data_IF_129565740537
#
_entry.id   IF_129565740537
#
_cell.length_a   1.000
_cell.length_b   1.000
_cell.length_c   1.000
_cell.angle_alpha   90.00
_cell.angle_beta   90.00
_cell.angle_gamma   90.00
#
_symmetry.space_group_name_H-M   'P 1'
#
loop_
_entity.id
_entity.type
_entity.pdbx_description
1 polymer ?
#
# COMPACT_ATOMS: atom_id res chain seq x y z
N UNK A 1 -2.05 17.41 5.81
CA UNK A 1 -1.83 17.19 4.92
C UNK A 1 -2.47 16.70 3.59
N UNK A 2 -2.17 15.30 3.65
CA UNK A 2 -2.85 13.86 3.15
C UNK A 2 -4.22 14.25 3.33
N UNK A 3 -4.97 14.43 4.35
CA UNK A 3 -6.22 14.52 5.05
C UNK A 3 -7.11 15.50 4.99
N UNK A 4 -6.07 17.22 4.12
CA UNK A 4 -6.65 17.75 3.36
C UNK A 4 -7.04 18.05 2.24
N UNK A 5 -6.37 17.07 1.22
CA UNK A 5 -6.02 16.88 0.13
C UNK A 5 -7.56 16.14 0.26
N UNK A 6 -7.60 14.94 0.88
CA UNK A 6 -9.00 13.83 0.41
C UNK A 6 -10.41 14.59 0.89
N UNK A 7 -9.97 15.95 1.70
CA UNK A 7 -11.09 16.33 2.21
C UNK A 7 -11.85 17.57 1.11
N UNK A 8 -10.93 18.28 0.25
CA UNK A 8 -10.98 19.08 -0.46
C UNK A 8 -11.49 18.42 -1.70
N UNK A 9 -10.83 17.34 -1.79
CA UNK A 9 -11.46 16.30 -2.90
C UNK A 9 -12.48 15.39 -2.34
N UNK A 10 -13.55 15.35 -1.60
CA UNK A 10 -14.51 15.20 -0.75
C UNK A 10 -15.72 16.14 -1.16
N UNK A 11 -15.11 17.49 -0.92
CA UNK A 11 -15.89 18.71 -0.56
C UNK A 11 -15.86 19.11 -2.37
N UNK A 12 -16.08 18.68 -3.11
CA UNK A 12 -16.08 19.49 -4.29
C UNK A 12 -14.99 19.47 -5.19
N UNK A 13 -14.00 18.66 -5.00
CA UNK A 13 -12.59 18.71 -5.72
C UNK A 13 -12.56 18.70 -7.32
N UNK A 14 -11.46 18.27 -7.87
CA UNK A 14 -11.44 17.95 -9.30
C UNK A 14 -12.08 16.93 -10.09
N UNK A 15 -12.31 15.67 -8.98
CA UNK A 15 -12.99 14.53 -9.49
C UNK A 15 -14.49 15.19 -9.26
N UNK A 16 -15.03 15.60 -8.57
CA UNK A 16 -16.67 15.50 -8.25
C UNK A 16 -16.61 16.68 -9.23
N UNK A 17 -16.13 17.75 -9.46
CA UNK A 17 -16.30 18.66 -10.82
C UNK A 17 -16.23 17.81 -11.77
N UNK A 18 -15.42 17.25 -12.27
CA UNK A 18 -15.02 16.45 -13.69
C UNK A 18 -16.09 15.26 -13.64
N UNK A 19 -16.69 14.37 -12.87
CA UNK A 19 -17.87 13.43 -12.34
C UNK A 19 -19.08 14.44 -12.88
N UNK A 20 -19.20 15.62 -12.12
CA UNK A 20 -20.52 16.30 -13.06
C UNK A 20 -20.48 16.74 -14.40
N UNK A 21 -19.69 17.19 -14.68
CA UNK A 21 -19.28 17.40 -16.67
C UNK A 21 -19.57 16.68 -17.02
N UNK A 22 -19.00 15.24 -16.46
CA UNK A 22 -19.90 14.10 -16.94
C UNK A 22 -20.69 13.53 -16.85
N UNK A 23 -22.10 14.33 -16.07
CA UNK A 23 -23.34 13.85 -16.51
C UNK A 23 -23.39 12.90 -15.21
N UNK A 24 -22.82 12.57 -14.25
CA UNK A 24 -22.88 12.10 -12.55
C UNK A 24 -23.66 12.67 -11.51
N UNK A 25 -23.55 13.77 -11.56
CA UNK A 25 -24.17 14.64 -11.08
C UNK A 25 -23.94 14.27 -9.51
N UNK A 26 -22.98 13.68 -9.23
CA UNK A 26 -22.63 13.28 -7.96
C UNK A 26 -21.65 14.56 -6.88
N UNK A 27 -22.07 14.47 -5.50
CA UNK A 27 -21.57 15.11 -4.47
C UNK A 27 -20.50 14.02 -3.35
N UNK A 28 -20.08 13.02 -4.18
CA UNK A 28 -19.22 12.20 -3.33
C UNK A 28 -18.18 11.56 -4.30
N UNK A 29 -16.89 11.21 -3.41
CA UNK A 29 -15.55 11.12 -4.56
C UNK A 29 -15.56 9.67 -4.27
N UNK A 30 -14.90 9.40 -5.22
CA UNK A 30 -14.11 7.66 -4.90
C UNK A 30 -12.67 7.73 -4.73
N UNK A 31 -12.09 7.15 -4.11
CA UNK A 31 -10.81 7.33 -3.66
C UNK A 31 -10.43 5.33 -4.19
N UNK A 32 -9.41 5.45 -4.89
CA UNK A 32 -8.63 4.33 -5.06
C UNK A 32 -7.46 4.28 -4.27
N UNK A 33 -7.21 3.29 -2.98
CA UNK A 33 -5.59 3.43 -2.44
C UNK A 33 -5.18 1.70 -3.36
N UNK A 34 -4.17 1.86 -3.53
CA UNK A 34 -3.55 1.50 -3.99
C UNK A 34 -1.97 1.07 -3.01
N UNK A 35 -1.90 -0.35 -2.74
CA UNK A 35 -0.98 -0.90 -1.52
C UNK A 35 0.02 -2.09 -1.99
N UNK A 36 1.24 -1.99 -1.63
CA UNK A 36 2.40 -2.72 -2.17
C UNK A 36 2.30 -4.43 -2.18
N UNK A 37 1.01 -4.84 -1.49
CA UNK A 37 0.95 -6.67 -0.74
C UNK A 37 -0.30 -6.65 -0.53
N UNK A 38 -1.01 -7.89 -0.50
CA UNK A 38 -1.70 -8.49 -0.01
C UNK A 38 -1.80 -8.37 1.82
N UNK A 39 -0.71 -8.46 2.41
CA UNK A 39 -0.63 -8.44 3.74
C UNK A 39 -0.98 -6.68 4.12
N UNK A 40 -0.11 -6.33 3.51
CA UNK A 40 -0.81 -4.63 3.86
C UNK A 40 -2.03 -4.07 3.31
N UNK A 41 -2.24 -4.53 2.61
CA UNK A 41 -3.93 -4.61 1.80
C UNK A 41 -5.06 -4.70 3.03
N UNK A 42 -4.84 -6.01 3.37
CA UNK A 42 -5.40 -6.32 4.89
C UNK A 42 -5.84 -5.51 5.85
N UNK A 43 -4.14 -5.52 6.50
CA UNK A 43 -3.94 -4.27 7.14
C UNK A 43 -4.60 -3.20 7.04
N UNK A 44 -4.31 -2.40 5.86
CA UNK A 44 -5.11 -1.07 5.45
C UNK A 44 -6.91 -1.06 5.90
N UNK A 45 -7.39 -2.38 5.41
CA UNK A 45 -8.59 -2.66 5.36
C UNK A 45 -9.13 -2.85 6.60
N UNK A 46 -8.68 -3.43 7.53
CA UNK A 46 -8.79 -3.78 8.96
C UNK A 46 -8.45 -2.17 9.84
N UNK A 47 -7.77 -1.31 9.34
CA UNK A 47 -7.59 0.12 9.97
C UNK A 47 -8.71 0.98 9.64
N UNK A 48 -8.61 0.81 8.78
CA UNK A 48 -9.67 1.93 7.84
C UNK A 48 -11.25 1.40 8.48
N UNK A 49 -11.66 0.08 8.66
CA UNK A 49 -12.58 -0.69 9.18
C UNK A 49 -12.97 -0.10 10.40
N UNK A 50 -11.76 -0.30 11.37
CA UNK A 50 -11.78 -0.58 12.95
C UNK A 50 -12.41 1.24 13.30
N UNK A 51 -13.45 1.87 14.10
CA UNK A 51 -13.43 2.43 15.06
C UNK A 51 -12.54 3.07 15.78
N UNK A 52 -11.28 1.79 16.42
CA UNK A 52 -10.87 2.08 17.77
C UNK A 52 -9.02 2.92 17.03
N UNK A 53 -9.53 2.46 15.29
CA UNK A 53 -7.77 2.44 14.84
C UNK A 53 -7.93 4.31 14.67
N UNK A 54 -6.49 4.67 15.02
CA UNK A 54 -6.03 6.06 14.69
C UNK A 54 -6.77 6.51 12.66
N UNK A 55 -6.23 5.21 12.25
CA UNK A 55 -6.53 5.94 10.88
C UNK A 55 -7.87 6.04 10.22
N UNK A 56 -8.99 5.36 10.77
CA UNK A 56 -10.35 5.00 10.66
C UNK A 56 -10.69 6.79 11.09
N UNK A 57 -9.98 7.02 12.68
CA UNK A 57 -10.81 8.24 13.07
C UNK A 57 -10.24 9.28 12.33
N UNK A 58 -9.19 9.66 11.99
CA UNK A 58 -8.61 10.35 11.07
C UNK A 58 -9.55 10.76 9.77
N UNK A 59 -9.50 9.54 9.00
CA UNK A 59 -10.37 9.81 7.63
C UNK A 59 -11.90 10.36 7.82
N UNK A 60 -12.37 9.52 8.56
CA UNK A 60 -13.85 9.76 9.10
C UNK A 60 -14.31 11.11 9.78
N UNK A 61 -13.29 11.82 10.69
CA UNK A 61 -13.06 13.06 11.32
C UNK A 61 -13.07 13.93 9.84
N UNK A 62 -12.22 13.38 8.95
CA UNK A 62 -11.63 14.44 7.53
C UNK A 62 -13.07 14.55 6.35
N UNK A 63 -13.70 12.99 5.96
CA UNK A 63 -14.22 13.02 5.25
C UNK A 63 -16.10 12.92 5.42
N UNK A 64 -15.62 12.76 6.72
CA UNK A 64 -17.57 12.09 7.20
C UNK A 64 -18.00 10.73 6.96
N UNK A 65 -18.56 10.26 6.41
CA UNK A 65 -19.09 8.98 6.41
C UNK A 65 -18.40 8.55 5.23
N UNK A 66 -17.75 7.21 5.21
CA UNK A 66 -17.00 6.64 4.34
C UNK A 66 -16.98 5.11 3.96
N UNK A 67 -17.38 4.82 2.90
CA UNK A 67 -17.92 3.28 2.47
C UNK A 67 -16.74 2.80 2.32
N UNK A 68 -15.87 2.19 3.05
CA UNK A 68 -14.47 0.80 2.75
C UNK A 68 -14.88 -0.08 2.09
N UNK A 69 -14.40 -0.56 0.73
CA UNK A 69 -14.54 -1.46 0.11
C UNK A 69 -13.02 -2.44 -0.04
N UNK A 70 -13.29 -3.49 -0.69
CA UNK A 70 -12.30 -4.44 -1.28
C UNK A 70 -12.49 -4.48 -2.43
N UNK A 71 -11.71 -4.97 -3.40
CA UNK A 71 -12.02 -5.32 -4.97
C UNK A 71 -13.87 -6.32 -4.98
N UNK A 72 -13.48 -7.60 -4.51
CA UNK A 72 -14.32 -8.10 -4.40
C UNK A 72 -15.81 -7.59 -4.21
N UNK A 73 -16.10 -6.93 -3.24
CA UNK A 73 -17.07 -5.93 -2.94
C UNK A 73 -17.16 -4.63 -3.68
N UNK A 74 -16.12 -4.36 -4.39
CA UNK A 74 -16.31 -3.30 -5.20
C UNK A 74 -16.82 -3.52 -6.92
N UNK A 75 -16.41 -4.77 -6.87
CA UNK A 75 -17.14 -5.47 -8.38
C UNK A 75 -18.50 -5.60 -8.42
N UNK A 76 -19.47 -5.47 -6.54
CA UNK A 76 -20.77 -5.98 -6.83
C UNK A 76 -21.23 -4.23 -6.30
N UNK A 77 -20.51 -3.26 -6.30
CA UNK A 77 -20.93 -2.10 -5.56
C UNK A 77 -22.07 -1.46 -6.62
N UNK A 78 -23.16 -1.31 -5.65
CA UNK A 78 -24.65 -0.20 -6.42
C UNK A 78 -24.34 1.35 -6.69
N UNK A 79 -24.67 1.68 -7.70
CA UNK A 79 -24.89 3.55 -7.99
C UNK A 79 -24.99 4.16 -6.48
N UNK A 80 -26.14 3.93 -5.39
CA UNK A 80 -26.46 4.67 -4.56
C UNK A 80 -25.52 4.43 -3.55
N UNK A 81 -24.90 3.73 -3.49
CA UNK A 81 -23.86 3.34 -2.60
C UNK A 81 -22.88 4.64 -3.00
N UNK A 82 -22.06 4.55 -3.91
CA UNK A 82 -21.20 5.81 -4.69
C UNK A 82 -21.93 7.03 -5.17
N UNK A 83 -23.08 7.59 -4.60
CA UNK A 83 -23.47 8.56 -4.95
C UNK A 83 -24.23 9.02 -3.93
N UNK A 84 -24.13 8.08 -2.63
CA UNK A 84 -24.77 8.46 -1.02
C UNK A 84 -23.82 8.72 -0.02
N UNK A 85 -22.48 8.32 -0.49
CA UNK A 85 -20.98 8.44 0.56
C UNK A 85 -19.97 8.75 -0.07
N UNK A 86 -19.10 9.58 0.28
CA UNK A 86 -17.60 8.78 -0.47
C UNK A 86 -17.12 7.73 0.08
N UNK A 87 -16.79 7.01 -0.94
CA UNK A 87 -15.95 5.44 -0.87
C UNK A 87 -14.24 5.17 -1.09
N UNK A 88 -14.33 4.51 -0.89
CA UNK A 88 -12.66 4.33 -0.53
C UNK A 88 -12.21 2.44 -0.98
N UNK A 89 -12.15 2.26 -2.45
CA UNK A 89 -10.97 1.07 -2.75
C UNK A 89 -10.21 0.99 -2.44
N UNK A 90 -9.70 -0.52 -1.27
CA UNK A 90 -8.48 -0.49 -1.05
C UNK A 90 -8.28 -1.81 -2.04
N UNK A 91 -6.85 -1.38 -2.87
CA UNK A 91 -6.78 -2.81 -3.65
C UNK A 91 -4.75 -2.75 -3.60
N UNK A 92 -4.51 -4.07 -4.37
CA UNK A 92 -2.88 -3.92 -4.23
C UNK A 92 -3.27 -3.58 -6.00
N UNK A 93 -1.62 -3.11 -6.44
CA UNK A 93 -1.48 -2.23 -7.75
C UNK A 93 -1.89 -4.01 -8.73
N UNK A 94 -1.88 -5.42 -8.79
CA UNK A 94 -1.19 -6.21 -9.48
C UNK A 94 -3.38 -6.14 -9.62
N UNK A 95 -4.22 -5.87 -8.81
CA UNK A 95 -5.40 -6.00 -8.92
C UNK A 95 -5.61 -5.51 -10.64
N UNK A 96 -5.06 -4.68 -10.69
CA UNK A 96 -5.16 -3.61 -12.31
C UNK A 96 -3.87 -4.08 -13.17
N UNK A 97 -2.84 -4.10 -12.67
CA UNK A 97 -1.82 -4.44 -13.89
C UNK A 97 -1.37 -5.51 -14.38
N UNK A 98 -1.89 -5.68 -15.64
CA UNK A 98 -1.60 -6.87 -16.52
C UNK A 98 -1.37 -6.43 -18.12
N UNK A 99 -0.48 -7.17 -18.56
CA UNK A 99 -0.94 -6.86 -20.23
C UNK A 99 -1.76 -7.56 -20.97
N UNK A 100 -2.65 -8.41 -20.71
CA UNK A 100 -3.78 -9.23 -21.14
C UNK A 100 -4.63 -8.54 -19.54
N UNK A 101 -5.31 -7.73 -19.89
CA UNK A 101 -6.29 -7.52 -19.20
C UNK A 101 -7.39 -8.41 -19.29
N UNK A 102 -7.83 -8.69 -20.26
CA UNK A 102 -9.30 -10.06 -20.25
C UNK A 102 -8.65 -11.14 -18.98
N UNK A 103 -7.96 -11.40 -18.50
CA UNK A 103 -7.56 -12.24 -16.84
C UNK A 103 -8.17 -11.42 -16.11
N UNK A 104 -8.00 -10.12 -15.84
CA UNK A 104 -8.73 -9.44 -14.82
C UNK A 104 -9.74 -9.00 -14.79
N UNK A 105 -10.75 -9.54 -13.29
CA UNK A 105 -12.08 -9.04 -13.16
C UNK A 105 -12.46 -7.98 -13.30
N UNK A 106 -11.44 -6.91 -12.45
CA UNK A 106 -11.84 -5.24 -12.64
C UNK A 106 -12.17 -4.76 -14.30
N UNK A 107 -11.10 -5.46 -15.18
CA UNK A 107 -11.71 -5.23 -16.73
C UNK A 107 -13.16 -6.03 -17.94
N UNK A 108 -13.17 -7.46 -16.64
CA UNK A 108 -14.46 -8.18 -17.34
C UNK A 108 -15.63 -7.06 -17.01
N UNK A 109 -16.41 -7.14 -18.47
CA UNK A 109 -17.75 -7.25 -17.93
C UNK A 109 -18.37 -8.06 -17.74
N UNK A 110 -19.43 -6.47 -16.44
CA UNK A 110 -20.09 -7.12 -15.23
C UNK A 110 -21.32 -6.51 -15.37
N UNK A 111 -22.08 -7.49 -14.82
CA UNK A 111 -23.93 -7.27 -14.91
C UNK A 111 -24.09 -6.40 -13.90
N UNK A 112 -23.44 -6.63 -12.43
CA UNK A 112 -23.97 -5.77 -11.87
C UNK A 112 -23.35 -4.21 -11.74
N UNK A 113 -22.11 -3.84 -12.99
CA UNK A 113 -21.92 -2.74 -12.64
C UNK A 113 -22.50 -1.92 -14.36
N UNK A 114 -23.73 -2.64 -14.70
CA UNK A 114 -24.59 -2.23 -15.72
C UNK A 114 -25.76 -0.99 -15.35
N UNK A 115 -26.10 -1.16 -14.10
CA UNK A 115 -26.52 -0.02 -13.31
C UNK A 115 -25.93 1.32 -13.03
N UNK A 116 -24.64 1.16 -13.15
CA UNK A 116 -23.93 2.77 -13.11
C UNK A 116 -24.05 3.50 -14.32
N UNK A 117 -24.73 2.79 -15.62
CA UNK A 117 -24.76 3.35 -16.94
C UNK A 117 -25.89 3.35 -17.52
N UNK A 118 -26.99 3.45 -16.50
CA UNK A 118 -28.23 3.78 -16.86
C UNK A 118 -28.54 4.91 -17.68
N UNK A 119 -28.23 5.86 -17.09
CA UNK A 119 -28.54 7.53 -17.32
C UNK A 119 -27.27 7.98 -18.55
N UNK A 120 -25.68 6.95 -19.30
CA UNK A 120 -25.13 7.37 -19.61
C UNK A 120 -25.59 7.00 -21.31
N UNK A 121 -25.23 7.97 -22.03
CA UNK A 121 -25.77 7.71 -23.48
C UNK A 121 -24.68 7.97 -24.51
N UNK A 122 -23.06 8.33 -23.91
CA UNK A 122 -22.38 8.33 -24.72
C UNK A 122 -21.79 6.54 -24.93
N UNK A 123 -21.56 5.99 -26.17
CA UNK A 123 -21.02 4.88 -25.89
C UNK A 123 -19.09 4.59 -25.93
N UNK A 124 -18.73 5.68 -25.67
CA UNK A 124 -17.45 5.86 -25.44
C UNK A 124 -17.17 5.62 -23.70
N UNK A 125 -17.84 6.59 -23.15
CA UNK A 125 -17.92 6.79 -21.90
C UNK A 125 -18.69 5.21 -21.24
N UNK A 126 -19.37 5.05 -21.76
CA UNK A 126 -19.92 3.08 -21.11
C UNK A 126 -18.78 2.26 -21.20
N UNK A 127 -17.79 2.04 -22.10
CA UNK A 127 -17.05 1.13 -22.69
C UNK A 127 -17.48 -0.33 -22.42
N UNK A 128 -17.15 -1.11 -21.37
CA UNK A 128 -17.26 -2.81 -21.46
C UNK A 128 -18.38 -2.98 -20.16
N UNK A 129 -18.36 -1.97 -19.21
CA UNK A 129 -19.23 -1.64 -18.32
C UNK A 129 -18.61 -2.64 -16.73
N UNK A 130 -17.57 -2.61 -17.02
CA UNK A 130 -16.40 -2.96 -15.90
C UNK A 130 -16.08 -2.57 -14.95
N UNK A 131 -15.54 -2.76 -13.70
CA UNK A 131 -15.20 -1.83 -12.68
C UNK A 131 -14.49 -0.46 -12.76
N UNK A 132 -13.49 -0.92 -13.92
CA UNK A 132 -12.30 0.09 -14.20
C UNK A 132 -13.31 1.15 -15.44
N UNK A 133 -14.24 0.68 -15.84
CA UNK A 133 -15.07 1.87 -16.42
C UNK A 133 -16.21 3.02 -15.64
N UNK A 134 -16.46 2.44 -14.59
CA UNK A 134 -17.19 2.96 -13.07
C UNK A 134 -15.85 4.20 -12.91
N UNK A 135 -15.12 3.25 -12.39
CA UNK A 135 -13.82 4.32 -12.02
C UNK A 135 -13.77 5.22 -12.72
N UNK A 136 -12.80 4.86 -14.15
CA UNK A 136 -12.53 6.13 -15.11
C UNK A 136 -13.71 7.16 -15.12
N UNK A 137 -15.27 6.87 -15.22
CA UNK A 137 -16.24 7.54 -15.21
C UNK A 137 -16.60 8.60 -13.87
N UNK A 138 -15.77 8.33 -13.01
CA UNK A 138 -16.19 8.60 -11.61
C UNK A 138 -15.35 9.75 -11.65
N UNK A 139 -13.49 9.72 -12.27
CA UNK A 139 -12.02 10.20 -12.11
C UNK A 139 -11.60 10.46 -10.86
N UNK A 140 -11.36 8.85 -9.99
CA UNK A 140 -11.00 8.71 -8.82
C UNK A 140 -10.22 9.51 -8.32
N UNK A 141 -9.81 9.42 -6.81
CA UNK A 141 -8.55 9.94 -6.13
C UNK A 141 -7.74 8.96 -6.01
N UNK A 142 -6.38 9.10 -6.89
CA UNK A 142 -5.54 7.63 -7.02
C UNK A 142 -4.48 7.62 -5.50
N UNK A 143 -4.55 6.75 -4.42
CA UNK A 143 -3.44 6.87 -3.67
C UNK A 143 -2.64 6.04 -3.92
N UNK A 144 -1.05 6.15 -4.40
CA UNK A 144 -0.17 4.83 -4.10
C UNK A 144 0.84 5.00 -3.19
N UNK A 145 0.70 3.67 -2.55
CA UNK A 145 1.62 3.55 -1.43
C UNK A 145 2.91 2.69 -1.98
N UNK A 146 4.25 3.10 -1.46
CA UNK A 146 5.73 2.77 -1.75
C UNK A 146 5.20 2.34 -3.53
N UNK A 147 5.39 4.34 -4.01
CA UNK A 147 5.25 4.22 -5.41
C UNK A 147 6.58 4.26 -5.81
N UNK A 148 7.87 3.77 -5.63
CA UNK A 148 8.79 3.77 -5.94
C UNK A 148 8.86 1.95 -6.69
N UNK A 149 8.15 1.10 -6.17
CA UNK A 149 8.08 -0.25 -6.87
C UNK A 149 7.33 0.32 -7.84
N UNK A 150 6.40 1.05 -8.29
CA UNK A 150 5.88 1.34 -9.37
C UNK A 150 6.24 2.36 -10.62
N UNK A 151 7.02 2.55 -10.65
CA UNK A 151 8.00 3.55 -11.51
C UNK A 151 8.20 2.56 -13.03
N UNK A 152 7.37 1.76 -13.64
CA UNK A 152 7.28 1.23 -14.56
C UNK A 152 6.29 1.80 -16.12
N UNK A 153 6.75 1.79 -17.13
CA UNK A 153 5.64 2.44 -18.06
C UNK A 153 4.42 1.52 -17.97
N UNK A 154 3.82 0.16 -17.42
CA UNK A 154 3.05 -0.57 -17.38
C UNK A 154 1.86 0.21 -15.97
N UNK A 155 2.81 0.60 -15.12
CA UNK A 155 2.07 0.97 -14.01
C UNK A 155 1.58 2.08 -14.20
N UNK A 156 2.51 3.32 -15.13
CA UNK A 156 1.81 4.53 -15.36
C UNK A 156 0.73 4.86 -16.11
N UNK A 157 0.79 3.23 -17.03
CA UNK A 157 -0.64 3.19 -18.16
C UNK A 157 -1.69 2.45 -17.82
N UNK A 158 -1.20 1.71 -16.57
CA UNK A 158 -2.70 1.54 -15.89
C UNK A 158 -3.41 2.49 -15.07
N UNK A 159 -2.42 3.23 -14.34
CA UNK A 159 -3.45 4.34 -12.97
C UNK A 159 -3.52 5.70 -14.49
N UNK A 160 -2.81 5.99 -15.56
CA UNK A 160 -3.66 6.46 -17.19
C UNK A 160 -5.21 6.15 -17.07
N UNK A 161 -5.77 4.29 -16.77
CA UNK A 161 -6.91 4.34 -17.83
C UNK A 161 -7.92 4.31 -16.51
N UNK A 162 -7.56 4.41 -15.51
CA UNK A 162 -8.67 5.43 -14.28
C UNK A 162 -9.10 6.60 -15.25
N UNK A 163 -8.51 7.71 -15.81
CA UNK A 163 -8.41 8.91 -15.65
C UNK A 163 -8.31 9.64 -14.55
N UNK A 164 -7.97 9.79 -13.65
CA UNK A 164 -7.63 9.88 -11.99
C UNK A 164 -7.59 11.29 -11.85
N UNK A 165 -8.44 12.34 -11.29
CA UNK A 165 -8.48 13.60 -10.78
C UNK A 165 -7.16 13.59 -10.06
N UNK A 166 -6.68 13.43 -9.32
CA UNK A 166 -5.31 13.50 -8.64
C UNK A 166 -5.06 12.23 -8.33
N UNK A 167 -3.31 12.31 -8.53
CA UNK A 167 -2.50 11.23 -7.89
C UNK A 167 -1.68 11.43 -7.10
N UNK A 168 -1.54 10.72 -5.48
CA UNK A 168 -1.30 11.13 -4.39
C UNK A 168 -0.12 10.12 -4.49
N UNK A 169 1.60 10.46 -4.61
CA UNK A 169 2.40 8.79 -4.07
C UNK A 169 3.34 8.84 -3.09
N UNK A 170 2.48 7.72 -2.35
CA UNK A 170 3.44 7.90 -0.60
C UNK A 170 4.47 7.48 -1.21
N UNK A 171 5.83 7.87 -0.82
CA UNK A 171 7.37 6.84 -1.09
C UNK A 171 8.33 7.63 -0.33
N UNK A 172 9.39 6.44 0.46
CA UNK A 172 10.61 6.99 0.95
C UNK A 172 11.45 7.56 0.15
N UNK A 173 11.67 7.46 -1.20
CA UNK A 173 12.48 7.39 -2.25
C UNK A 173 11.56 8.36 -3.65
N UNK A 174 10.93 9.60 -3.76
CA UNK A 174 10.98 10.25 -4.99
C UNK A 174 11.63 9.75 -5.88
N UNK A 175 10.89 9.77 -6.98
CA UNK A 175 11.40 9.98 -8.65
C UNK A 175 12.18 11.50 -9.00
N UNK A 176 13.39 11.15 -8.91
CA UNK A 176 13.80 12.95 -9.62
C UNK A 176 14.21 13.27 -10.88
N UNK A 177 14.23 11.69 -11.58
CA UNK A 177 15.30 11.71 -12.61
C UNK A 177 14.30 11.34 -13.86
N UNK A 178 13.68 10.21 -13.98
CA UNK A 178 12.23 9.93 -15.30
C UNK A 178 11.00 10.69 -15.36
N UNK A 179 10.95 10.73 -14.25
CA UNK A 179 9.34 11.23 -14.13
C UNK A 179 9.10 12.18 -12.92
N UNK A 180 9.88 13.27 -12.73
CA UNK A 180 10.36 14.00 -11.49
C UNK A 180 8.69 14.07 -10.42
N UNK A 181 8.95 13.46 -9.02
CA UNK A 181 7.55 13.81 -8.45
C UNK A 181 7.50 15.24 -8.16
N UNK A 182 6.19 15.50 -8.00
CA UNK A 182 5.72 16.96 -7.38
C UNK A 182 6.04 16.63 -6.19
N UNK A 183 7.18 16.63 -5.11
CA UNK A 183 6.89 16.89 -3.74
C UNK A 183 6.67 17.56 -3.25
N UNK A 184 5.28 17.51 -2.76
CA UNK A 184 4.36 18.73 -1.31
C UNK A 184 5.13 18.26 -0.16
N UNK A 185 5.60 17.16 0.21
CA UNK A 185 6.04 17.25 1.76
C UNK A 185 6.99 15.86 1.81
N UNK A 186 8.00 16.56 2.77
CA UNK A 186 9.09 15.31 3.05
C UNK A 186 9.48 15.56 4.57
N UNK A 187 9.55 14.20 4.83
CA UNK A 187 9.66 14.40 6.57
C UNK A 187 11.41 13.58 6.69
N UNK A 188 12.62 14.14 6.70
CA UNK A 188 13.98 14.01 7.32
C UNK A 188 13.56 12.93 8.53
N UNK A 189 14.81 12.27 8.45
CA UNK A 189 15.42 10.89 9.63
C UNK A 189 15.33 12.01 10.71
N UNK A 190 15.58 12.79 10.87
CA UNK A 190 15.72 13.75 12.04
C UNK A 190 14.51 14.06 12.68
N UNK A 191 13.74 14.38 12.04
CA UNK A 191 12.28 14.45 12.08
C UNK A 191 11.72 13.38 13.10
N UNK A 192 11.68 12.04 12.48
CA UNK A 192 10.83 10.82 12.54
C UNK A 192 11.93 10.42 13.83
N UNK A 193 12.95 10.43 14.13
CA UNK A 193 13.70 10.09 15.42
C UNK A 193 13.58 11.09 16.55
N UNK A 194 13.25 12.08 16.25
CA UNK A 194 12.36 12.80 17.38
C UNK A 194 10.82 12.69 17.89
N UNK A 195 10.28 11.79 16.81
CA UNK A 195 8.62 11.53 17.20
C UNK A 195 9.21 10.11 17.26
N UNK A 196 10.16 9.32 17.60
CA UNK A 196 10.24 7.98 18.26
C UNK A 196 10.18 6.84 17.64
N UNK A 197 9.67 7.38 16.01
CA UNK A 197 8.92 6.71 14.87
C UNK A 197 10.65 5.67 14.42
N UNK A 198 11.61 5.56 14.65
CA UNK A 198 12.79 4.98 14.00
C UNK A 198 13.80 4.91 15.09
N UNK A 199 14.42 3.74 14.93
CA UNK A 199 15.06 3.24 15.84
C UNK A 199 16.88 3.63 15.71
N UNK A 200 16.80 4.20 16.66
CA UNK A 200 18.93 4.95 16.16
C UNK A 200 19.05 4.01 17.78
N UNK A 201 20.48 3.98 18.13
CA UNK A 201 21.21 4.00 16.43
C UNK A 201 21.12 2.84 15.87
N UNK A 202 22.13 2.81 14.61
CA UNK A 202 22.11 1.88 13.61
C UNK A 202 23.57 1.43 13.67
N UNK A 203 23.69 0.72 13.67
CA UNK A 203 25.29 -0.04 13.71
C UNK A 203 25.63 -0.27 12.59
N UNK A 204 25.97 -0.76 11.39
CA UNK A 204 26.25 -1.03 10.27
C UNK A 204 27.93 -1.62 10.39
N UNK A 205 27.76 -2.65 10.64
CA UNK A 205 29.01 -3.71 10.08
C UNK A 205 28.78 -4.59 9.02
N UNK A 206 30.29 -4.56 8.63
CA UNK A 206 30.88 -5.21 7.26
C UNK A 206 31.75 -6.35 7.34
N UNK A 207 31.60 -7.61 7.34
CA UNK A 207 32.13 -8.81 7.10
C UNK A 207 32.83 -9.18 5.93
N UNK A 208 33.82 -10.05 5.67
CA UNK A 208 34.10 -10.64 4.15
C UNK A 208 33.63 -11.70 4.31
N UNK A 209 33.63 -12.86 5.33
CA UNK A 209 32.69 -13.64 5.09
C UNK A 209 31.62 -13.92 6.35
N UNK A 210 30.70 -14.30 5.41
CA UNK A 210 29.25 -14.80 6.08
C UNK A 210 28.92 -15.66 7.37
N UNK A 211 29.90 -16.20 7.41
CA UNK A 211 29.62 -16.93 8.77
C UNK A 211 30.32 -16.41 9.71
N UNK A 212 31.53 -15.42 9.88
CA UNK A 212 31.65 -14.24 10.50
C UNK A 212 30.59 -12.98 11.21
N UNK A 213 29.96 -12.42 9.88
CA UNK A 213 28.79 -11.84 9.84
C UNK A 213 27.22 -12.57 10.51
N UNK A 214 27.36 -13.91 10.68
CA UNK A 214 26.50 -14.71 11.67
C UNK A 214 26.69 -15.15 12.68
N UNK A 215 27.94 -14.95 13.35
CA UNK A 215 28.51 -15.44 14.37
C UNK A 215 28.33 -14.18 15.22
N UNK A 216 28.74 -13.18 14.68
CA UNK A 216 28.14 -11.79 15.35
C UNK A 216 27.06 -11.30 15.51
N UNK A 217 25.52 -11.71 14.46
CA UNK A 217 24.59 -11.30 14.41
C UNK A 217 24.18 -12.33 15.79
N UNK A 218 24.55 -13.42 16.10
CA UNK A 218 24.03 -14.34 17.16
C UNK A 218 24.87 -13.97 18.61
N UNK A 219 26.30 -13.12 18.53
CA UNK A 219 25.95 -12.93 19.58
C UNK A 219 25.56 -11.58 19.67
N UNK A 220 25.34 -10.43 19.05
CA UNK A 220 24.69 -9.77 19.05
C UNK A 220 23.43 -9.66 19.66
N UNK A 221 22.50 -10.72 19.23
CA UNK A 221 20.86 -11.36 19.63
C UNK A 221 21.26 -11.78 21.11
N UNK A 222 22.04 -12.11 21.45
CA UNK A 222 22.17 -13.08 22.86
C UNK A 222 22.67 -11.79 24.21
N UNK A 223 23.22 -11.01 23.85
CA UNK A 223 23.39 -9.93 24.43
C UNK A 223 22.03 -9.08 24.53
N UNK A 224 21.12 -8.70 23.74
CA UNK A 224 19.84 -7.76 23.49
C UNK A 224 18.68 -8.80 24.13
N UNK A 225 19.44 -10.26 23.80
CA UNK A 225 18.35 -11.16 24.85
C UNK A 225 18.44 -10.77 26.28
N UNK A 226 19.99 -10.71 26.79
CA UNK A 226 20.14 -10.94 28.29
C UNK A 226 19.80 -9.53 28.90
N UNK A 227 19.59 -8.22 27.92
CA UNK A 227 19.31 -6.92 28.13
C UNK A 227 17.57 -6.88 28.60
N UNK A 228 16.98 -7.62 27.74
CA UNK A 228 15.60 -7.54 27.16
C UNK A 228 14.97 -8.48 28.22
N UNK A 229 15.81 -9.37 28.71
CA UNK A 229 15.51 -10.29 30.37
C UNK A 229 15.49 -9.26 31.68
N UNK A 230 16.59 -8.96 31.63
CA UNK A 230 16.67 -7.80 32.68
C UNK A 230 15.75 -6.56 32.73
N UNK A 231 14.96 -6.03 31.60
CA UNK A 231 14.17 -5.29 31.81
C UNK A 231 13.06 -5.46 31.79
N UNK A 232 12.09 -6.92 31.64
CA UNK A 232 11.39 -8.02 31.91
C UNK A 232 11.22 -7.72 33.30
N UNK A 233 12.54 -8.16 33.69
CA UNK A 233 12.53 -8.45 35.11
C UNK A 233 12.52 -6.94 36.17
N UNK A 234 12.39 -6.23 35.47
CA UNK A 234 12.17 -4.67 36.00
C UNK A 234 11.07 -4.00 36.41
N UNK A 235 10.31 -4.00 35.10
CA UNK A 235 9.67 -3.60 34.70
C UNK A 235 8.21 -4.42 34.19
N UNK A 236 8.10 -5.41 34.19
CA UNK A 236 7.12 -6.35 33.80
C UNK A 236 6.76 -6.52 32.39
N UNK A 237 7.33 -5.84 31.62
CA UNK A 237 6.88 -5.50 30.16
C UNK A 237 7.72 -6.77 29.44
N UNK A 238 7.44 -7.64 28.44
CA UNK A 238 8.00 -8.48 27.74
C UNK A 238 8.79 -8.07 26.51
N UNK A 239 9.76 -7.95 26.26
CA UNK A 239 10.53 -8.06 25.35
C UNK A 239 11.45 -9.06 24.61
N UNK A 240 11.36 -9.21 23.49
CA UNK A 240 11.78 -10.52 22.71
C UNK A 240 12.77 -9.42 21.63
N UNK A 241 13.82 -9.60 21.44
CA UNK A 241 15.27 -9.37 20.34
C UNK A 241 14.96 -10.12 18.93
N UNK A 242 14.74 -10.25 17.95
CA UNK A 242 14.26 -10.79 16.90
C UNK A 242 15.75 -10.64 15.59
N UNK A 243 16.16 -11.73 15.59
CA UNK A 243 17.52 -11.49 14.41
C UNK A 243 16.38 -11.93 13.22
N UNK A 244 16.54 -10.93 11.76
CA UNK A 244 16.46 -11.37 10.57
C UNK A 244 17.70 -11.80 9.57
N UNK A 245 17.54 -12.92 9.04
CA UNK A 245 18.28 -13.52 8.23
C UNK A 245 17.91 -13.12 6.74
N UNK A 246 18.87 -12.53 5.70
CA UNK A 246 18.49 -12.42 4.77
C UNK A 246 18.96 -13.44 4.01
N UNK A 247 18.90 -13.91 2.73
CA UNK A 247 19.62 -15.05 1.93
C UNK A 247 19.79 -14.34 0.19
N UNK A 248 20.56 -14.72 -0.34
CA UNK A 248 20.79 -14.49 -1.20
C UNK A 248 19.60 -15.74 -2.34
N UNK A 249 18.98 -15.28 -3.54
CA UNK A 249 18.77 -15.88 -4.14
C UNK A 249 19.13 -17.03 -4.84
N UNK A 250 18.63 -18.25 -4.69
CA UNK A 250 19.47 -18.84 -5.87
C UNK A 250 19.80 -19.20 -7.57
N UNK A 251 20.81 -18.69 -7.56
CA UNK A 251 21.61 -18.50 -8.93
C UNK A 251 22.80 -19.72 -9.49
N UNK A 252 22.18 -19.91 -10.71
CA UNK A 252 23.29 -21.00 -11.83
C UNK A 252 24.29 -21.24 -11.83
N UNK A 253 24.67 -19.66 -12.28
CA UNK A 253 26.28 -19.21 -12.64
C UNK A 253 27.36 -19.03 -11.55
N UNK A 254 26.73 -18.68 -10.24
CA UNK A 254 27.34 -18.47 -8.95
C UNK A 254 27.02 -19.18 -7.86
N UNK A 255 27.94 -19.44 -7.16
CA UNK A 255 27.54 -20.02 -5.54
C UNK A 255 26.61 -18.60 -4.48
N UNK A 256 25.96 -19.27 -4.22
CA UNK A 256 24.48 -17.54 -3.64
C UNK A 256 25.13 -18.71 -2.01
N UNK A 257 24.15 -17.71 -0.93
CA UNK A 257 24.05 -18.04 0.60
C UNK A 257 22.62 -18.13 -0.26
N UNK A 258 22.19 -19.54 0.00
CA UNK A 258 20.72 -19.77 0.28
C UNK A 258 20.05 -19.96 1.29
N UNK A 259 18.75 -19.81 1.05
CA UNK A 259 18.02 -19.72 2.86
C UNK A 259 18.28 -21.18 3.57
N UNK A 260 18.45 -22.50 2.72
CA UNK A 260 18.71 -24.11 3.01
C UNK A 260 20.49 -23.87 3.56
N UNK A 261 21.42 -23.09 3.38
CA UNK A 261 22.69 -23.61 3.84
C UNK A 261 22.89 -22.10 4.53
N UNK A 262 22.31 -21.15 5.13
CA UNK A 262 21.90 -20.78 6.47
C UNK A 262 21.38 -21.79 7.10
N UNK A 263 20.36 -22.18 6.86
CA UNK A 263 19.39 -23.08 8.02
C UNK A 263 20.53 -24.01 8.58
N UNK A 264 20.84 -24.90 7.91
CA UNK A 264 21.75 -25.41 8.07
C UNK A 264 23.20 -24.99 9.20
N UNK A 265 23.67 -23.96 8.63
CA UNK A 265 24.82 -23.42 9.52
C UNK A 265 24.42 -22.73 11.08
N UNK A 266 22.84 -22.46 11.25
CA UNK A 266 22.36 -22.52 12.30
C UNK A 266 22.51 -23.54 13.05
N UNK A 267 21.97 -24.70 12.66
CA UNK A 267 21.55 -25.86 13.62
C UNK A 267 22.86 -26.30 13.69
N UNK A 268 23.81 -26.89 12.68
CA UNK A 268 24.77 -27.29 13.24
C UNK A 268 26.25 -26.78 13.60
N UNK A 269 26.61 -26.17 13.43
CA UNK A 269 27.24 -25.09 13.79
C UNK A 269 27.25 -24.08 14.66
N UNK A 270 26.03 -23.49 15.03
CA UNK A 270 25.51 -22.84 16.35
C UNK A 270 24.40 -23.41 17.12
N UNK A 271 24.09 -24.38 16.65
CA UNK A 271 22.95 -25.36 17.57
C UNK A 271 22.00 -24.70 18.10
N UNK A 272 21.58 -23.80 17.00
CA UNK A 272 20.07 -23.02 17.57
C UNK A 272 18.85 -23.91 16.48
N UNK A 273 18.34 -24.54 17.31
CA UNK A 273 17.04 -25.68 16.81
C UNK A 273 16.45 -24.75 15.73
N UNK A 274 16.22 -25.96 14.76
CA UNK A 274 14.65 -25.52 14.09
C UNK A 274 13.70 -25.52 14.61
N UNK A 275 12.82 -24.50 14.58
CA UNK A 275 11.62 -23.93 15.51
C UNK A 275 10.55 -24.77 14.69
#
# INVERSE_FOLDING_TARGET
QVFDVLQAHARGGLAIERANRSLLFTNHSVTLWLVPSEPIREQTLKALRSPANLLHQAVFSALGEVTVLEIDEALRVKPHILNGSNAMIVATMQAFKQEDMDRLSVYKQNSEMMSHFEDVTDPAVKGSHSLVDVLRMRHPFVIVDEAHNQGTSLAFETLARFEPSAILELTATPDRSRQPSNVLFSVGASALQAAEMIKMPLELVRRENWHEALRDAISCLNKLQTKADAECAATGDYLRPIMLLQAERRDTERETLVPERLKQALTKEFGIPEA
#
